data_IF_913495152200
#
_entry.id   IF_913495152200
#
_cell.length_a   1.000
_cell.length_b   1.000
_cell.length_c   1.000
_cell.angle_alpha   90.00
_cell.angle_beta   90.00
_cell.angle_gamma   90.00
#
_symmetry.space_group_name_H-M   'P 1'
#
loop_
_entity.id
_entity.type
_entity.pdbx_description
1 polymer ?
#
# COMPACT_ATOMS: atom_id res chain seq x y z
N UNK A 1 -4.87 33.85 -6.72
CA UNK A 1 -5.90 32.68 -6.91
C UNK A 1 -5.60 31.76 -5.28
N UNK A 2 -4.09 31.84 -5.36
CA UNK A 2 -3.92 30.71 -3.93
C UNK A 2 -3.93 31.24 -3.13
N UNK A 3 -3.63 32.22 -2.91
CA UNK A 3 -4.00 32.91 -0.94
C UNK A 3 -5.32 32.76 -0.56
N UNK A 4 -6.02 32.86 -1.58
CA UNK A 4 -7.76 32.65 -0.94
C UNK A 4 -8.06 31.46 -0.35
N UNK A 5 -7.36 30.47 -1.18
CA UNK A 5 -7.46 29.34 -0.93
C UNK A 5 -6.87 28.74 0.60
N UNK A 6 -5.66 29.39 0.62
CA UNK A 6 -5.12 29.45 2.04
C UNK A 6 -5.58 29.93 3.41
N UNK A 7 -6.35 31.10 3.27
CA UNK A 7 -7.04 31.38 4.19
C UNK A 7 -7.93 30.86 4.60
N UNK A 8 -8.72 30.29 3.61
CA UNK A 8 -9.82 29.54 3.48
C UNK A 8 -9.45 27.91 4.29
N UNK A 9 -8.16 27.15 3.93
CA UNK A 9 -7.49 26.04 4.91
C UNK A 9 -6.98 26.99 6.41
N UNK A 10 -6.98 28.03 6.24
CA UNK A 10 -6.17 28.52 7.53
C UNK A 10 -8.11 28.55 8.89
N UNK A 11 -8.79 28.96 8.22
CA UNK A 11 -10.08 29.10 8.52
C UNK A 11 -10.36 27.78 9.18
N UNK A 12 -10.51 26.54 8.26
CA UNK A 12 -10.60 25.20 8.46
C UNK A 12 -10.07 24.82 9.50
N UNK A 13 -8.87 25.17 9.77
CA UNK A 13 -7.69 24.96 10.85
C UNK A 13 -8.13 25.31 12.06
N UNK A 14 -8.14 26.36 11.90
CA UNK A 14 -8.84 26.82 13.17
C UNK A 14 -10.27 26.11 13.75
N UNK A 15 -11.34 25.85 12.59
CA UNK A 15 -12.46 25.23 13.14
C UNK A 15 -12.13 23.99 13.78
N UNK A 16 -11.39 23.37 13.31
CA UNK A 16 -10.84 21.74 13.64
C UNK A 16 -10.29 21.80 14.89
N UNK A 17 -9.30 22.50 15.49
CA UNK A 17 -8.38 22.76 16.46
C UNK A 17 -9.47 23.85 17.55
N UNK A 18 -10.39 24.55 17.31
CA UNK A 18 -11.88 24.59 18.32
C UNK A 18 -12.79 23.37 18.63
N UNK A 19 -13.07 22.78 17.60
CA UNK A 19 -13.54 21.40 17.86
C UNK A 19 -12.87 20.43 18.70
N UNK A 20 -11.33 20.45 18.53
CA UNK A 20 -10.54 19.55 19.18
C UNK A 20 -10.21 20.14 20.67
N UNK A 21 -10.31 21.33 21.26
CA UNK A 21 -9.87 21.77 21.88
C UNK A 21 -11.93 21.43 22.84
N UNK A 22 -13.01 21.76 22.33
CA UNK A 22 -13.87 21.82 22.93
C UNK A 22 -14.22 20.08 23.33
N UNK A 23 -13.72 19.29 22.53
CA UNK A 23 -13.84 17.97 22.36
C UNK A 23 -12.60 17.49 23.99
N UNK A 24 -11.94 18.12 24.04
CA UNK A 24 -11.00 18.05 25.46
C UNK A 24 -12.07 18.55 26.47
N UNK A 25 -12.84 19.84 26.35
CA UNK A 25 -13.52 20.43 27.76
C UNK A 25 -14.84 19.30 27.76
N UNK A 26 -15.02 18.82 26.74
CA UNK A 26 -16.12 17.60 26.73
C UNK A 26 -16.01 16.57 27.85
N UNK A 27 -14.62 16.02 27.76
CA UNK A 27 -13.99 15.01 28.31
C UNK A 27 -14.20 14.90 29.53
N UNK A 28 -13.96 16.22 30.52
CA UNK A 28 -14.47 16.58 31.73
C UNK A 28 -15.86 16.72 32.59
N UNK A 29 -16.63 16.50 31.87
CA UNK A 29 -18.11 16.33 31.91
C UNK A 29 -18.76 15.08 32.50
N UNK A 30 -19.04 14.49 33.59
CA UNK A 30 -19.42 13.39 33.92
C UNK A 30 -20.93 12.79 33.56
N UNK A 31 -21.31 13.04 32.62
CA UNK A 31 -22.45 12.73 31.91
C UNK A 31 -22.22 11.56 30.42
N UNK A 32 -22.28 10.21 30.92
CA UNK A 32 -21.24 9.15 29.98
C UNK A 32 -21.96 8.94 28.96
N UNK A 33 -23.78 9.34 28.92
CA UNK A 33 -24.31 9.21 27.83
C UNK A 33 -24.96 9.91 26.96
N UNK A 34 -24.83 11.61 27.50
CA UNK A 34 -24.90 12.39 26.53
C UNK A 34 -23.66 12.76 25.88
N UNK A 35 -22.44 12.70 27.08
CA UNK A 35 -20.98 12.63 26.29
C UNK A 35 -20.43 11.76 25.36
N UNK A 36 -20.97 10.47 25.01
CA UNK A 36 -20.90 9.50 23.91
C UNK A 36 -21.35 9.97 22.67
N UNK A 37 -22.71 10.30 23.08
CA UNK A 37 -24.12 11.23 21.88
C UNK A 37 -23.05 12.61 20.88
N UNK A 38 -22.39 13.02 22.27
CA UNK A 38 -21.98 14.58 21.50
C UNK A 38 -20.42 14.20 21.11
N UNK A 39 -19.83 13.40 21.27
CA UNK A 39 -18.32 12.85 21.30
C UNK A 39 -18.40 11.98 20.02
N UNK A 40 -19.79 11.79 19.36
CA UNK A 40 -19.67 10.70 18.04
C UNK A 40 -20.20 12.27 17.35
N UNK A 41 -20.98 12.97 17.39
CA UNK A 41 -21.33 14.01 16.83
C UNK A 41 -20.40 14.75 16.27
N UNK A 42 -19.48 15.37 17.36
CA UNK A 42 -18.12 16.29 16.99
C UNK A 42 -17.39 15.32 16.43
N UNK A 43 -16.67 14.11 16.32
CA UNK A 43 -16.08 13.51 15.71
C UNK A 43 -16.53 13.47 14.13
N UNK A 44 -18.24 13.19 13.74
CA UNK A 44 -18.46 13.04 12.49
C UNK A 44 -17.97 14.95 12.40
N UNK A 45 -18.36 15.86 12.74
CA UNK A 45 -18.35 16.79 12.22
C UNK A 45 -16.74 17.28 11.72
N UNK A 46 -15.64 16.88 12.70
CA UNK A 46 -14.58 17.15 12.56
C UNK A 46 -14.26 16.35 10.88
N UNK A 47 -14.39 14.70 11.08
CA UNK A 47 -14.28 14.04 9.89
C UNK A 47 -15.07 14.53 8.34
N UNK A 48 -16.43 15.45 9.14
CA UNK A 48 -16.49 15.65 7.53
C UNK A 48 -15.66 17.36 7.35
N UNK A 49 -14.93 18.43 8.24
CA UNK A 49 -14.42 18.86 7.66
C UNK A 49 -13.16 18.39 7.52
N UNK A 50 -12.67 17.32 8.39
CA UNK A 50 -11.63 16.98 7.59
C UNK A 50 -11.48 16.26 5.91
N UNK A 51 -12.98 15.93 5.31
CA UNK A 51 -12.84 15.84 3.81
C UNK A 51 -12.99 17.21 3.31
N UNK A 52 -13.08 17.96 3.75
CA UNK A 52 -13.47 19.21 3.02
C UNK A 52 -12.17 19.83 2.65
N UNK A 53 -10.99 19.43 4.58
CA UNK A 53 -9.84 19.97 3.84
C UNK A 53 -9.19 19.35 2.96
N UNK A 54 -9.36 18.05 2.39
CA UNK A 54 -8.72 17.44 1.46
C UNK A 54 -8.97 17.57 0.40
N UNK A 55 -10.48 17.88 0.39
CA UNK A 55 -11.19 18.14 -0.95
C UNK A 55 -10.19 19.41 -1.44
N UNK A 56 -9.78 20.60 -0.96
CA UNK A 56 -9.40 22.03 -1.08
C UNK A 56 -8.04 21.66 -0.96
N UNK A 57 -7.48 20.40 -0.64
CA UNK A 57 -5.66 20.13 -0.89
C UNK A 57 -6.15 19.49 -2.56
N UNK A 58 -6.89 18.84 -2.57
CA UNK A 58 -6.83 17.95 -3.96
C UNK A 58 -7.55 19.04 -5.37
N UNK A 59 -8.18 19.99 -4.79
CA UNK A 59 -8.15 21.36 -5.71
C UNK A 59 -6.97 22.33 -5.64
N UNK A 60 -5.98 22.59 -4.86
CA UNK A 60 -5.14 22.62 -4.86
C UNK A 60 -3.67 21.95 -5.31
N UNK A 61 -3.76 20.72 -5.36
CA UNK A 61 -2.76 19.69 -5.79
C UNK A 61 -1.95 19.70 -7.34
N UNK A 62 -2.97 20.93 -8.56
CA UNK A 62 -2.75 21.11 -9.37
C UNK A 62 -2.06 22.56 -9.54
N UNK A 63 -2.72 23.43 -8.93
CA UNK A 63 -2.23 24.62 -9.05
C UNK A 63 -0.93 25.38 -8.59
N UNK A 64 -0.55 24.56 -7.62
CA UNK A 64 1.15 24.99 -6.70
C UNK A 64 1.32 23.72 -5.99
N UNK A 65 2.82 23.68 -6.52
CA UNK A 65 3.94 22.78 -6.10
C UNK A 65 4.84 24.01 -5.42
N UNK A 66 4.79 24.86 -4.19
CA UNK A 66 5.27 25.03 -3.58
C UNK A 66 5.35 24.69 -2.17
N UNK A 67 6.45 24.52 -1.39
CA UNK A 67 6.48 24.64 -0.16
C UNK A 67 5.45 24.45 0.52
N UNK A 68 4.96 25.54 0.56
CA UNK A 68 3.50 26.09 1.52
C UNK A 68 2.03 24.74 1.31
N UNK A 69 2.31 23.91 0.19
CA UNK A 69 1.53 23.02 0.00
C UNK A 69 1.56 22.04 0.92
N UNK A 70 3.30 21.37 0.74
CA UNK A 70 3.86 20.27 1.43
C UNK A 70 3.70 20.80 3.43
N UNK A 71 4.08 21.57 3.44
CA UNK A 71 2.84 22.58 5.18
C UNK A 71 1.87 21.92 5.25
N UNK A 72 0.84 21.89 4.13
CA UNK A 72 -0.65 22.15 4.96
C UNK A 72 -0.91 20.85 4.50
N UNK A 73 -0.42 20.13 3.78
CA UNK A 73 -0.08 18.09 4.06
C UNK A 73 -0.01 17.80 4.55
N UNK A 74 1.47 18.40 5.67
CA UNK A 74 1.65 17.86 6.74
C UNK A 74 0.93 17.87 7.79
N UNK A 75 0.67 19.29 8.27
CA UNK A 75 -0.63 19.36 8.90
C UNK A 75 -2.07 18.75 8.63
N UNK A 76 -2.87 18.03 7.50
CA UNK A 76 -3.49 17.27 7.57
C UNK A 76 -3.25 16.28 8.20
N UNK A 77 -2.19 15.60 7.80
CA UNK A 77 -1.78 14.11 8.24
C UNK A 77 -1.62 14.19 10.21
N UNK A 78 -0.84 15.54 9.98
CA UNK A 78 -0.39 15.80 11.58
C UNK A 78 -2.62 15.62 12.72
N UNK A 79 -3.41 16.36 12.02
CA UNK A 79 -4.51 16.37 12.34
C UNK A 79 -5.17 14.92 12.12
N UNK A 80 -5.13 14.52 10.99
CA UNK A 80 -5.69 13.04 11.12
C UNK A 80 -5.02 12.32 11.82
N UNK A 81 -3.76 12.17 12.49
CA UNK A 81 -3.09 11.59 13.98
C UNK A 81 -3.74 11.76 14.87
N UNK A 82 -4.03 12.94 15.52
CA UNK A 82 -4.57 13.67 16.19
C UNK A 82 -5.76 13.11 16.59
N UNK A 83 -6.69 12.68 15.38
CA UNK A 83 -8.20 12.58 15.82
C UNK A 83 -8.15 10.84 16.06
N UNK A 84 -7.40 9.90 15.47
CA UNK A 84 -6.96 8.19 15.77
C UNK A 84 -6.58 8.38 17.08
N UNK A 85 -5.50 9.64 17.49
CA UNK A 85 -5.10 9.17 19.10
C UNK A 85 -5.94 9.20 19.96
N UNK A 86 -6.96 10.40 20.00
CA UNK A 86 -8.12 10.55 20.25
C UNK A 86 -9.23 9.32 20.56
N UNK A 87 -9.58 8.99 19.58
CA UNK A 87 -10.72 7.96 19.34
C UNK A 87 -9.84 6.62 19.95
N UNK A 88 -8.67 6.56 20.09
CA UNK A 88 -8.20 5.37 20.46
C UNK A 88 -8.16 5.77 22.14
N UNK A 89 -8.11 7.08 22.43
CA UNK A 89 -7.86 6.98 23.84
C UNK A 89 -9.26 7.13 24.35
N UNK A 90 -9.96 7.60 24.12
CA UNK A 90 -11.94 7.22 24.47
C UNK A 90 -11.65 6.15 24.46
N UNK A 91 -11.91 5.63 23.48
CA UNK A 91 -11.96 3.47 23.88
C UNK A 91 -11.29 2.97 24.93
N UNK A 92 -10.33 3.28 24.80
CA UNK A 92 -9.09 2.93 25.84
C UNK A 92 -9.54 2.89 27.35
N UNK A 93 -10.01 4.47 27.80
CA UNK A 93 -11.11 5.11 28.99
C UNK A 93 -11.96 4.06 29.35
N UNK A 94 -13.16 3.82 28.12
CA UNK A 94 -14.20 2.96 27.94
C UNK A 94 -14.07 1.65 28.70
N UNK A 95 -13.05 1.31 27.94
CA UNK A 95 -12.72 -0.15 28.27
C UNK A 95 -11.58 -0.33 30.04
N UNK A 96 -11.38 0.58 30.14
CA UNK A 96 -10.65 0.33 31.97
C UNK A 96 -12.05 0.67 32.72
N UNK A 97 -12.98 1.82 32.34
CA UNK A 97 -14.23 1.66 32.93
C UNK A 97 -15.20 0.60 32.90
N UNK A 98 -15.23 -0.23 31.70
CA UNK A 98 -15.56 -1.20 32.12
C UNK A 98 -15.13 -2.35 32.31
N UNK A 99 -13.60 -2.54 32.33
CA UNK A 99 -13.28 -3.26 33.35
C UNK A 99 -13.09 -3.11 34.77
N UNK A 100 -12.97 -1.69 35.22
CA UNK A 100 -13.07 -0.98 36.74
C UNK A 100 -14.56 -1.84 37.19
N UNK A 101 -15.70 -1.75 36.15
CA UNK A 101 -17.36 -2.13 36.49
C UNK A 101 -17.18 -3.94 37.22
N UNK A 102 -16.45 -4.37 36.06
CA UNK A 102 -15.97 -6.20 36.61
C UNK A 102 -15.46 -6.18 37.34
N UNK A 103 -14.53 -5.77 37.45
CA UNK A 103 -13.59 -5.92 38.86
C UNK A 103 -14.27 -5.85 40.17
N UNK A 104 -15.30 -5.13 40.07
CA UNK A 104 -16.50 -4.37 41.17
C UNK A 104 -17.45 -5.78 41.18
N UNK A 105 -18.21 -6.08 40.42
CA UNK A 105 -19.11 -6.92 39.87
C UNK A 105 -18.22 -8.63 40.60
N UNK A 106 -17.13 -8.67 40.24
CA UNK A 106 -17.03 -9.97 40.23
C UNK A 106 -15.87 -10.21 41.73
N UNK A 107 -15.99 -9.32 42.70
CA UNK A 107 -15.16 -9.63 43.91
C UNK A 107 -14.01 -10.27 43.77
N UNK A 108 -13.16 -9.69 42.80
CA UNK A 108 -11.99 -10.12 42.29
C UNK A 108 -10.46 -9.42 43.31
N UNK A 109 -11.29 -8.54 44.00
CA UNK A 109 -10.02 -7.60 45.19
C UNK A 109 -10.02 -8.41 46.50
N UNK A 110 -8.90 -9.22 46.71
CA UNK A 110 -8.31 -9.33 48.47
C UNK A 110 -9.29 -10.79 48.79
N UNK A 111 -9.24 -11.95 48.28
CA UNK A 111 -9.06 -12.56 49.83
C UNK A 111 -8.27 -14.01 49.33
N UNK A 112 -7.13 -14.27 50.03
CA UNK A 112 -5.98 -15.68 49.35
C UNK A 112 -7.07 -17.01 49.65
N UNK A 113 -6.59 -17.58 48.65
CA UNK A 113 -7.20 -18.74 48.61
C UNK A 113 -6.88 -19.44 49.97
N UNK A 114 -7.86 -19.89 50.46
CA UNK A 114 -7.65 -20.83 51.57
C UNK A 114 -8.10 -22.13 51.10
N UNK A 115 -6.95 -22.52 50.98
CA UNK A 115 -6.66 -24.40 49.86
C UNK A 115 -7.24 -25.24 51.49
N UNK A 116 -7.10 -24.86 52.54
CA UNK A 116 -7.42 -25.63 54.08
C UNK A 116 -9.12 -25.95 53.72
N UNK A 117 -9.97 -24.84 53.47
CA UNK A 117 -11.40 -24.94 53.55
C UNK A 117 -11.91 -25.66 52.68
N UNK A 118 -11.71 -26.24 51.60
CA UNK A 118 -12.12 -26.99 50.15
C UNK A 118 -11.81 -28.17 50.51
N UNK A 119 -10.86 -28.86 51.51
CA UNK A 119 -10.98 -30.17 51.99
C UNK A 119 -12.25 -30.39 53.01
N UNK A 120 -11.77 -29.68 54.11
CA UNK A 120 -13.15 -30.14 55.18
C UNK A 120 -14.44 -29.97 54.31
N UNK A 121 -15.07 -28.92 53.82
CA UNK A 121 -15.98 -28.76 52.93
C UNK A 121 -16.54 -30.05 52.24
N UNK A 122 -15.37 -30.01 51.30
CA UNK A 122 -15.48 -31.75 50.53
C UNK A 122 -16.08 -33.11 51.00
N UNK A 123 -15.24 -33.14 53.07
CA UNK A 123 -15.64 -34.27 53.63
C UNK A 123 -16.61 -34.06 54.31
N UNK A 124 -17.21 -32.80 54.61
CA UNK A 124 -18.53 -33.07 55.07
C UNK A 124 -19.45 -33.03 54.22
N UNK A 125 -19.71 -32.57 52.79
CA UNK A 125 -20.32 -32.83 51.53
C UNK A 125 -20.66 -34.14 51.27
N UNK A 126 -19.47 -34.87 51.85
CA UNK A 126 -19.73 -36.61 51.69
C UNK A 126 -20.47 -37.18 53.04
N UNK A 127 -20.15 -36.67 54.38
CA UNK A 127 -20.33 -37.20 55.60
C UNK A 127 -21.80 -36.94 55.75
N UNK A 128 -22.58 -36.19 55.50
CA UNK A 128 -23.92 -35.73 55.29
C UNK A 128 -24.84 -37.03 54.33
N UNK A 129 -24.29 -37.63 53.76
CA UNK A 129 -24.81 -38.77 53.02
C UNK A 129 -24.83 -40.43 53.19
N UNK A 130 -24.11 -40.25 55.06
CA UNK A 130 -23.62 -41.87 54.67
C UNK A 130 -24.71 -42.21 55.98
N UNK A 131 -25.40 -41.01 56.64
CA UNK A 131 -25.77 -41.24 57.79
C UNK A 131 -27.28 -40.81 57.79
N UNK A 132 -27.74 -40.93 57.03
CA UNK A 132 -29.26 -41.40 56.35
C UNK A 132 -29.93 -42.79 56.09
N UNK A 133 -29.82 -43.76 56.44
CA UNK A 133 -30.84 -44.50 56.49
C UNK A 133 -31.03 -45.52 57.76
N UNK A 134 -32.13 -45.35 58.34
CA UNK A 134 -33.01 -46.38 59.66
C UNK A 134 -33.87 -45.85 59.80
N UNK A 135 -35.25 -45.77 59.56
CA UNK A 135 -36.29 -46.36 60.36
C UNK A 135 -36.86 -44.86 61.11
N UNK A 136 -38.29 -44.55 60.49
CA UNK A 136 -39.25 -44.33 60.73
C UNK A 136 -40.42 -44.04 59.34
N UNK A 137 -40.62 -45.15 58.89
CA UNK A 137 -42.22 -45.79 58.24
C UNK A 137 -43.44 -45.08 59.29
N UNK A 138 -44.40 -44.83 58.78
CA UNK A 138 -44.94 -44.79 57.79
C UNK A 138 -46.17 -43.70 57.06
N UNK A 139 -46.24 -42.53 57.99
CA UNK A 139 -46.97 -41.37 57.62
C UNK A 139 -46.13 -40.17 57.14
N UNK A 140 -45.05 -40.21 57.48
CA UNK A 140 -44.15 -39.63 57.02
C UNK A 140 -43.60 -39.58 55.69
N UNK A 141 -43.98 -40.66 55.03
CA UNK A 141 -43.63 -41.23 53.35
C UNK A 141 -44.04 -40.32 52.29
N UNK A 142 -45.19 -39.57 52.38
CA UNK A 142 -45.66 -39.28 51.06
C UNK A 142 -45.50 -37.60 51.44
N UNK A 143 -45.12 -36.78 52.62
CA UNK A 143 -44.68 -35.72 52.36
C UNK A 143 -42.76 -35.65 52.48
N UNK A 144 -41.72 -36.75 52.74
CA UNK A 144 -40.85 -37.03 52.74
C UNK A 144 -40.02 -37.18 50.96
N UNK A 145 -41.29 -38.07 50.93
CA UNK A 145 -41.20 -38.01 49.26
C UNK A 145 -41.68 -36.64 48.47
N UNK A 146 -42.89 -36.00 48.72
CA UNK A 146 -42.58 -34.66 47.99
C UNK A 146 -41.59 -33.87 48.59
N UNK A 147 -40.90 -33.64 49.61
CA UNK A 147 -39.60 -32.94 50.29
C UNK A 147 -38.30 -33.97 49.23
N UNK A 148 -38.04 -34.71 48.99
CA UNK A 148 -37.34 -35.26 48.60
C UNK A 148 -36.95 -35.22 46.84
N UNK A 149 -38.62 -35.21 46.37
CA UNK A 149 -38.68 -34.92 45.09
C UNK A 149 -38.38 -33.70 44.49
N UNK A 150 -39.01 -32.48 45.27
CA UNK A 150 -38.31 -30.96 45.57
C UNK A 150 -36.66 -31.05 45.38
N UNK A 151 -36.62 -31.82 46.54
CA UNK A 151 -35.13 -31.49 46.82
C UNK A 151 -33.83 -32.18 45.43
N UNK A 152 -34.48 -33.41 45.30
CA UNK A 152 -33.65 -33.71 43.67
C UNK A 152 -34.06 -32.36 42.59
N UNK A 153 -35.14 -32.19 42.70
CA UNK A 153 -35.37 -31.11 41.26
C UNK A 153 -34.45 -29.97 41.86
N UNK A 154 -33.88 -29.74 43.16
CA UNK A 154 -33.13 -28.46 43.33
C UNK A 154 -32.26 -28.99 43.11
N UNK A 155 -31.66 -30.12 43.84
CA UNK A 155 -30.45 -30.33 43.23
C UNK A 155 -30.15 -30.67 41.41
N UNK A 156 -30.83 -30.88 40.89
CA UNK A 156 -30.39 -30.83 39.40
C UNK A 156 -30.70 -29.21 39.06
N UNK A 157 -31.54 -28.62 38.88
CA UNK A 157 -31.43 -27.03 38.63
C UNK A 157 -30.40 -26.60 39.24
N UNK A 158 -29.62 -26.55 40.02
CA UNK A 158 -28.55 -26.78 40.91
C UNK A 158 -27.54 -26.87 39.93
N UNK A 159 -27.34 -27.99 39.69
CA UNK A 159 -26.59 -29.03 38.80
C UNK A 159 -26.24 -28.50 37.07
N UNK A 160 -27.48 -27.99 37.00
CA UNK A 160 -27.43 -27.44 35.42
C UNK A 160 -27.17 -26.23 35.54
N UNK A 161 -26.91 -25.18 36.36
CA UNK A 161 -26.92 -24.13 36.35
C UNK A 161 -25.26 -24.01 36.69
N UNK A 162 -24.83 -25.05 37.85
CA UNK A 162 -23.06 -25.49 37.70
C UNK A 162 -22.45 -25.50 36.65
N UNK A 163 -23.31 -26.35 35.64
CA UNK A 163 -23.26 -26.76 34.13
C UNK A 163 -23.13 -25.60 33.37
N UNK A 164 -23.99 -24.86 33.26
CA UNK A 164 -24.68 -23.80 32.49
C UNK A 164 -23.46 -22.70 33.01
N UNK A 165 -22.75 -22.20 34.10
CA UNK A 165 -21.94 -21.29 34.66
C UNK A 165 -20.68 -22.13 33.95
N UNK A 166 -20.40 -23.15 34.02
CA UNK A 166 -19.40 -24.10 33.08
C UNK A 166 -19.03 -23.43 32.06
N UNK A 167 -20.17 -23.85 31.22
CA UNK A 167 -20.34 -23.42 30.06
C UNK A 167 -20.32 -22.24 29.53
N UNK A 168 -20.75 -21.36 30.08
CA UNK A 168 -20.39 -19.58 30.23
C UNK A 168 -18.70 -19.77 29.75
N UNK A 169 -18.21 -20.09 31.01
CA UNK A 169 -16.74 -19.97 31.36
C UNK A 169 -15.77 -20.01 30.15
N UNK A 170 -16.49 -21.47 29.59
CA UNK A 170 -15.57 -22.16 28.36
C UNK A 170 -16.13 -21.55 27.16
N UNK A 171 -17.10 -20.84 27.00
CA UNK A 171 -17.74 -20.05 25.88
C UNK A 171 -16.70 -18.62 26.11
N UNK A 172 -16.78 -18.12 26.99
CA UNK A 172 -15.73 -16.84 27.27
C UNK A 172 -14.61 -17.22 26.97
N UNK A 173 -13.72 -18.46 27.43
CA UNK A 173 -12.25 -18.71 26.90
C UNK A 173 -12.41 -19.07 25.68
N UNK A 174 -13.26 -19.25 24.63
CA UNK A 174 -13.23 -20.32 23.06
C UNK A 174 -13.60 -18.71 22.14
N UNK A 175 -13.98 -17.33 22.99
CA UNK A 175 -14.40 -16.57 22.49
C UNK A 175 -12.87 -15.34 22.54
N UNK A 176 -12.18 -15.67 23.48
CA UNK A 176 -10.84 -14.82 23.92
C UNK A 176 -9.84 -15.71 22.93
N UNK A 177 -10.26 -16.73 22.97
CA UNK A 177 -9.05 -17.52 22.10
C UNK A 177 -9.22 -17.41 20.44
N UNK A 178 -10.44 -17.01 20.00
CA UNK A 178 -11.15 -16.35 18.72
C UNK A 178 -10.70 -15.00 18.53
N UNK A 179 -10.97 -13.90 19.58
CA UNK A 179 -10.20 -12.60 19.47
C UNK A 179 -8.80 -12.53 19.30
N UNK A 180 -8.02 -13.76 20.12
CA UNK A 180 -6.52 -13.88 20.26
C UNK A 180 -5.96 -14.23 18.71
N UNK A 181 -6.76 -15.39 18.31
CA UNK A 181 -6.30 -15.95 16.87
C UNK A 181 -6.34 -14.90 15.75
N UNK A 182 -7.80 -13.72 15.75
CA UNK A 182 -7.92 -12.52 14.79
C UNK A 182 -7.25 -11.54 15.20
N UNK A 183 -6.66 -11.15 16.47
CA UNK A 183 -5.35 -10.32 16.49
C UNK A 183 -4.07 -10.79 16.15
N UNK A 184 -3.83 -12.10 15.76
CA UNK A 184 -2.70 -13.15 15.67
C UNK A 184 -2.60 -13.38 13.78
N UNK A 185 -3.77 -13.21 13.28
CA UNK A 185 -3.94 -13.01 11.84
C UNK A 185 -4.05 -11.82 11.46
N UNK A 186 -4.55 -10.70 12.20
CA UNK A 186 -4.36 -9.32 11.71
C UNK A 186 -2.85 -8.91 12.00
N UNK A 187 -1.97 -9.57 12.77
CA UNK A 187 -0.24 -9.32 13.06
C UNK A 187 0.56 -10.17 12.08
N UNK A 188 -0.59 -11.48 11.28
CA UNK A 188 0.44 -11.96 10.55
C UNK A 188 0.13 -10.86 8.99
N UNK A 189 -1.11 -10.87 8.96
CA UNK A 189 -1.08 -9.87 7.80
C UNK A 189 -0.32 -8.46 8.10
N UNK A 190 -0.08 -7.91 8.77
CA UNK A 190 1.03 -6.80 8.94
C UNK A 190 2.14 -7.14 8.91
N UNK A 191 2.52 -8.44 9.26
CA UNK A 191 3.88 -8.90 8.39
C UNK A 191 3.98 -9.04 7.05
N UNK A 192 3.08 -9.81 6.94
CA UNK A 192 2.94 -9.97 4.93
C UNK A 192 3.23 -8.75 4.70
N UNK A 193 2.21 -7.45 4.92
CA UNK A 193 2.21 -6.00 4.40
C UNK A 193 3.71 -5.45 4.39
N UNK A 194 4.33 -5.76 5.54
CA UNK A 194 5.58 -5.44 6.23
C UNK A 194 7.01 -5.93 4.84
N UNK A 195 6.70 -7.38 4.99
CA UNK A 195 7.19 -8.22 4.07
C UNK A 195 7.13 -8.18 2.24
N UNK A 196 6.18 -7.41 2.08
CA UNK A 196 5.90 -6.78 0.89
C UNK A 196 6.69 -5.71 0.62
N UNK A 197 6.33 -4.98 1.09
CA UNK A 197 7.36 -3.49 1.16
C UNK A 197 9.02 -3.86 1.64
N UNK A 198 9.39 -5.08 2.30
CA UNK A 198 10.66 -4.85 1.90
C UNK A 198 10.82 -6.05 0.90
N UNK A 199 9.93 -6.49 0.25
CA UNK A 199 10.44 -7.28 -1.52
C UNK A 199 10.09 -6.02 -2.36
N UNK A 200 9.15 -5.20 -2.19
CA UNK A 200 9.20 -4.06 -3.17
C UNK A 200 10.58 -2.94 -2.67
N UNK A 201 10.98 -2.80 -1.54
CA UNK A 201 12.26 -2.16 -1.45
C UNK A 201 13.19 -2.87 -2.09
N UNK A 202 13.59 -3.87 -1.67
CA UNK A 202 14.65 -5.02 -2.60
C UNK A 202 14.17 -5.18 -4.24
N UNK A 203 13.16 -5.12 -4.53
CA UNK A 203 13.12 -5.18 -6.29
C UNK A 203 13.61 -3.68 -6.37
N UNK A 204 13.13 -2.34 -5.66
CA UNK A 204 13.74 -1.13 -6.14
C UNK A 204 15.27 -0.87 -5.87
N UNK A 205 15.97 -1.55 -5.20
CA UNK A 205 17.59 -1.83 -4.97
C UNK A 205 18.36 -2.13 -6.36
N UNK A 206 17.35 -3.33 -6.58
CA UNK A 206 17.31 -4.41 -7.86
C UNK A 206 17.62 -3.39 -8.89
N UNK A 207 16.77 -2.47 -9.67
CA UNK A 207 16.33 -1.73 -10.32
C UNK A 207 17.26 -0.58 -10.18
N UNK A 208 17.88 -0.07 -9.04
CA UNK A 208 18.85 0.64 -9.10
C UNK A 208 20.18 0.39 -9.40
N UNK A 209 20.25 -0.79 -8.66
CA UNK A 209 21.89 -1.76 -9.27
C UNK A 209 22.15 -2.03 -10.68
N UNK A 210 20.30 -2.52 -11.32
CA UNK A 210 20.25 -2.56 -12.80
C UNK A 210 21.07 -0.99 -13.42
N UNK A 211 19.88 -0.14 -13.05
CA UNK A 211 19.79 0.96 -13.88
C UNK A 211 21.28 1.79 -13.91
N UNK A 212 22.08 1.57 -12.39
CA UNK A 212 23.28 1.95 -12.39
C UNK A 212 24.16 1.35 -12.99
N UNK A 213 24.66 0.12 -13.34
CA UNK A 213 25.27 -0.72 -14.51
C UNK A 213 25.09 -0.38 -15.68
N UNK A 214 23.68 -0.25 -15.78
CA UNK A 214 23.60 0.64 -17.19
C UNK A 214 23.84 1.80 -17.59
N UNK A 215 24.08 2.71 -16.61
CA UNK A 215 24.25 4.08 -16.77
C UNK A 215 26.28 4.19 -16.75
N UNK A 216 26.79 2.98 -15.76
CA UNK A 216 28.35 2.62 -15.82
C UNK A 216 28.82 2.12 -17.15
N UNK A 217 27.79 1.19 -17.88
CA UNK A 217 28.52 0.65 -19.35
C UNK A 217 28.24 2.10 -20.05
N UNK A 218 26.96 3.10 -20.00
CA UNK A 218 27.34 4.11 -20.82
C UNK A 218 28.07 4.90 -20.75
N UNK A 219 28.37 5.34 -19.61
CA UNK A 219 30.05 6.35 -19.17
C UNK A 219 31.21 5.60 -19.63
N UNK A 220 31.20 4.06 -19.93
CA UNK A 220 32.41 3.09 -20.15
C UNK A 220 32.25 3.31 -21.65
N UNK A 221 31.38 3.33 -22.52
CA UNK A 221 31.04 3.79 -23.61
C UNK A 221 31.25 4.81 -23.85
N UNK A 222 30.97 5.84 -23.61
CA UNK A 222 31.11 7.24 -23.94
C UNK A 222 33.21 7.84 -23.94
N UNK A 223 33.27 6.89 -22.77
CA UNK A 223 34.84 7.01 -22.85
C UNK A 223 35.98 6.60 -23.80
N UNK A 224 35.42 5.30 -24.00
CA UNK A 224 35.57 4.60 -25.51
C UNK A 224 35.84 4.96 -26.75
N UNK A 225 34.69 5.23 -26.56
CA UNK A 225 34.07 6.60 -27.89
C UNK A 225 34.99 7.92 -28.07
N UNK A 226 35.11 8.44 -27.08
CA UNK A 226 35.95 9.21 -26.82
C UNK A 226 37.22 8.87 -27.16
N UNK A 227 38.08 8.12 -26.60
CA UNK A 227 39.23 7.61 -27.11
C UNK A 227 39.52 7.53 -28.63
N UNK A 228 38.85 6.45 -29.04
CA UNK A 228 39.03 6.32 -30.37
C UNK A 228 38.78 7.52 -31.22
N UNK A 229 37.67 8.65 -30.71
CA UNK A 229 37.67 9.45 -31.58
C UNK A 229 39.26 10.56 -31.20
N UNK A 230 39.49 10.60 -30.39
CA UNK A 230 40.96 11.34 -29.86
C UNK A 230 42.01 10.94 -31.08
N UNK A 231 42.15 9.59 -31.07
CA UNK A 231 43.10 8.36 -32.17
C UNK A 231 42.93 8.76 -32.95
N UNK A 232 41.36 9.05 -33.62
CA UNK A 232 41.14 9.18 -34.94
C UNK A 232 41.73 10.49 -35.33
N UNK A 233 41.47 11.58 -33.95
CA UNK A 233 41.66 13.00 -34.24
C UNK A 233 43.38 13.30 -34.55
N UNK A 234 44.41 12.56 -33.75
CA UNK A 234 45.76 12.38 -33.71
C UNK A 234 46.49 11.83 -34.81
N UNK A 235 45.76 10.72 -35.36
CA UNK A 235 45.95 10.53 -36.68
C UNK A 235 45.62 11.24 -37.92
N UNK A 236 44.30 11.97 -37.58
CA UNK A 236 44.34 13.34 -38.80
C UNK A 236 45.06 14.23 -38.56
N UNK A 237 45.53 14.19 -37.52
CA UNK A 237 46.56 15.38 -37.17
C UNK A 237 48.20 15.09 -38.11
N UNK A 238 48.26 13.86 -37.63
CA UNK A 238 50.03 13.46 -37.28
C UNK A 238 50.44 12.32 -39.09
N UNK A 239 48.91 12.09 -39.29
CA UNK A 239 48.88 10.92 -41.06
C UNK A 239 48.41 11.55 -41.79
N UNK A 240 47.68 12.32 -41.64
CA UNK A 240 46.72 13.44 -42.49
C UNK A 240 47.36 13.67 -43.68
N UNK A 241 48.91 14.63 -43.31
CA UNK A 241 49.42 15.63 -44.46
C UNK A 241 50.14 14.68 -45.34
N UNK A 242 50.77 13.42 -45.00
CA UNK A 242 51.37 12.63 -46.13
C UNK A 242 51.18 11.15 -46.06
N UNK A 243 50.32 10.53 -45.15
CA UNK A 243 50.11 8.82 -45.66
C UNK A 243 48.08 9.24 -45.87
N UNK A 244 47.32 10.08 -45.43
CA UNK A 244 46.56 10.43 -46.22
C UNK A 244 46.46 11.29 -47.80
N UNK A 245 47.61 11.77 -47.77
CA UNK A 245 48.02 11.97 -49.34
C UNK A 245 47.93 10.40 -50.18
N UNK A 246 48.44 9.76 -49.74
CA UNK A 246 48.44 8.68 -50.08
C UNK A 246 47.60 7.47 -50.03
N UNK A 247 46.60 7.45 -48.80
CA UNK A 247 45.63 7.15 -48.44
C UNK A 247 44.20 7.44 -49.27
N UNK A 248 44.18 8.78 -49.27
CA UNK A 248 43.44 9.65 -50.48
C UNK A 248 43.47 9.16 -51.71
N UNK A 249 44.66 8.81 -52.03
CA UNK A 249 44.71 8.75 -53.62
C UNK A 249 44.58 7.21 -53.63
N UNK A 250 45.07 6.55 -52.71
CA UNK A 250 44.88 4.75 -52.65
C UNK A 250 43.49 4.56 -52.33
N UNK A 251 42.34 4.99 -51.58
CA UNK A 251 41.61 4.67 -51.24
C UNK A 251 40.63 5.57 -52.62
N UNK A 252 40.99 6.81 -52.96
CA UNK A 252 40.40 7.18 -53.79
C UNK A 252 40.19 6.68 -54.99
N UNK A 253 41.27 6.32 -55.79
CA UNK A 253 41.75 4.97 -56.53
C UNK A 253 41.04 4.18 -56.69
N UNK A 254 40.98 3.61 -55.20
CA UNK A 254 40.00 2.12 -55.45
C UNK A 254 39.16 2.22 -55.18
N UNK A 255 38.49 3.31 -54.29
CA UNK A 255 36.88 3.83 -54.61
C UNK A 255 36.40 4.20 -55.98
N UNK A 256 37.01 4.47 -56.85
CA UNK A 256 36.82 5.28 -58.30
C UNK A 256 36.81 4.18 -59.54
N UNK A 257 38.16 2.87 -58.52
CA UNK A 257 37.94 1.91 -59.29
C UNK A 257 36.43 0.75 -59.13
N UNK A 258 36.24 0.84 -57.87
CA UNK A 258 35.09 0.01 -57.22
C UNK A 258 33.63 0.70 -57.51
N UNK A 259 33.93 1.96 -57.53
CA UNK A 259 32.64 2.67 -57.99
C UNK A 259 32.18 2.35 -59.94
N UNK A 260 33.05 1.90 -60.66
CA UNK A 260 33.37 2.18 -61.79
C UNK A 260 32.68 0.71 -62.04
N UNK A 261 33.82 -0.14 -61.41
CA UNK A 261 32.97 -1.66 -61.73
C UNK A 261 31.94 -2.25 -60.96
N UNK A 262 31.81 -1.66 -59.75
CA UNK A 262 30.54 -1.73 -59.44
C UNK A 262 28.97 -0.94 -59.56
N UNK A 263 29.78 -0.14 -60.36
CA UNK A 263 28.55 1.22 -60.42
C UNK A 263 28.28 1.89 -62.54
N UNK A 264 28.97 1.26 -63.03
CA UNK A 264 29.14 1.24 -64.43
C UNK A 264 28.03 1.75 -65.01
N UNK A 265 26.65 2.46 -64.82
CA UNK A 265 25.40 2.37 -65.13
C UNK A 265 25.17 4.27 -65.09
N UNK A 266 25.72 5.03 -65.79
CA UNK A 266 24.80 6.52 -65.81
C UNK A 266 23.15 6.59 -65.88
N UNK A 267 22.25 6.22 -64.21
CA UNK A 267 21.47 6.76 -64.41
C UNK A 267 21.21 7.18 -62.98
N UNK A 268 20.80 8.84 -62.70
CA UNK A 268 19.81 9.67 -62.48
C UNK A 268 19.86 9.11 -60.75
N UNK A 269 20.37 9.66 -60.06
CA UNK A 269 19.71 10.51 -58.78
C UNK A 269 18.86 9.38 -58.02
N UNK A 270 19.66 8.90 -57.38
CA UNK A 270 19.18 8.19 -56.03
C UNK A 270 19.45 9.37 -54.96
N UNK A 271 17.64 9.54 -54.85
CA UNK A 271 17.39 10.95 -53.73
C UNK A 271 17.80 10.34 -52.72
N UNK A 272 18.26 11.03 -51.51
CA UNK A 272 18.64 11.27 -50.49
C UNK A 272 17.48 10.30 -49.55
N UNK A 273 16.05 10.30 -49.95
CA UNK A 273 14.91 9.94 -49.73
C UNK A 273 15.21 8.22 -49.68
N UNK A 274 15.79 7.41 -50.68
CA UNK A 274 15.67 6.35 -51.11
C UNK A 274 16.35 5.81 -49.74
N UNK A 275 17.50 6.08 -49.33
CA UNK A 275 17.79 5.68 -48.42
C UNK A 275 18.04 6.13 -46.86
N UNK A 276 17.13 7.08 -46.45
CA UNK A 276 16.39 7.10 -45.49
C UNK A 276 15.61 6.11 -44.94
N UNK A 277 14.70 5.57 -46.35
CA UNK A 277 13.37 5.05 -46.02
C UNK A 277 14.54 3.53 -46.18
N UNK A 278 15.19 3.25 -45.94
CA UNK A 278 16.00 1.83 -46.15
C UNK A 278 16.28 1.89 -44.50
N UNK A 279 16.97 3.08 -43.90
CA UNK A 279 17.68 3.01 -42.78
C UNK A 279 15.97 3.05 -41.87
N UNK A 280 14.78 3.17 -41.85
CA UNK A 280 13.94 3.42 -41.26
C UNK A 280 13.50 1.87 -41.01
N UNK A 281 13.40 1.44 -42.36
CA UNK A 281 12.84 0.05 -42.31
C UNK A 281 13.75 -1.34 -41.48
N UNK A 282 15.12 -0.64 -41.49
CA UNK A 282 16.15 -1.80 -40.75
C UNK A 282 16.21 -1.30 -39.50
N UNK A 283 16.01 -0.11 -38.88
CA UNK A 283 15.28 0.23 -37.19
C UNK A 283 13.95 -0.21 -37.04
N UNK A 284 12.99 -0.21 -37.72
CA UNK A 284 11.69 -1.14 -37.29
C UNK A 284 11.86 -2.66 -37.45
N UNK A 285 12.31 -3.63 -37.78
CA UNK A 285 12.57 -4.78 -38.29
C UNK A 285 13.37 -5.13 -36.90
N UNK A 286 13.60 -4.45 -35.91
CA UNK A 286 14.04 -4.96 -34.53
C UNK A 286 13.34 -5.28 -33.61
N UNK A 287 11.82 -4.20 -34.15
CA UNK A 287 10.82 -3.46 -32.87
C UNK A 287 9.23 -4.10 -33.29
N UNK A 288 9.27 -4.44 -34.24
CA UNK A 288 7.71 -4.72 -34.73
C UNK A 288 7.71 -5.86 -35.22
N UNK A 289 6.72 -6.64 -35.56
CA UNK A 289 6.26 -8.21 -36.35
C UNK A 289 6.22 -7.65 -37.54
N UNK A 290 6.33 -8.64 -38.57
CA UNK A 290 6.04 -8.46 -39.98
C UNK A 290 5.32 -7.97 -40.79
N UNK A 291 4.14 -7.33 -39.78
CA UNK A 291 2.36 -7.07 -40.84
C UNK A 291 2.57 -5.83 -40.52
N UNK A 292 3.06 -4.74 -39.57
CA UNK A 292 3.33 -2.88 -39.09
C UNK A 292 4.28 -2.96 -40.16
N UNK A 293 5.16 -3.36 -41.21
CA UNK A 293 6.72 -3.08 -41.37
C UNK A 293 5.88 -2.96 -43.05
N UNK A 294 4.63 -3.62 -43.34
CA UNK A 294 4.12 -3.45 -44.84
C UNK A 294 3.43 -2.41 -44.91
N UNK A 295 2.62 -2.21 -43.85
CA UNK A 295 2.10 -1.06 -43.60
C UNK A 295 3.11 0.41 -43.83
N UNK A 296 3.84 0.06 -42.87
CA UNK A 296 4.88 1.36 -42.89
C UNK A 296 5.50 1.43 -44.21
N UNK A 297 5.84 0.60 -45.37
CA UNK A 297 6.20 0.14 -46.45
C UNK A 297 5.62 1.50 -47.31
N UNK A 298 4.04 1.14 -47.28
CA UNK A 298 3.03 1.53 -48.27
C UNK A 298 3.08 3.11 -48.18
N UNK A 299 3.10 2.99 -46.97
CA UNK A 299 2.85 4.42 -46.39
C UNK A 299 4.10 5.88 -47.04
N UNK A 300 5.16 4.92 -46.77
CA UNK A 300 6.47 5.74 -46.79
C UNK A 300 6.51 5.71 -48.09
N UNK A 301 6.25 5.06 -49.26
CA UNK A 301 6.34 4.96 -50.83
C UNK A 301 5.68 6.33 -50.72
N UNK A 302 4.66 6.44 -50.72
CA UNK A 302 3.58 7.72 -51.09
C UNK A 302 4.05 9.06 -50.52
N UNK A 303 4.82 9.16 -49.68
CA UNK A 303 5.33 10.22 -48.77
C UNK A 303 6.28 11.25 -49.63
N UNK A 304 7.49 10.11 -50.51
CA UNK A 304 8.59 10.38 -51.10
C UNK A 304 8.35 11.64 -51.83
N UNK A 305 7.06 12.33 -52.35
CA UNK A 305 7.56 13.09 -53.24
C UNK A 305 7.45 14.33 -52.87
N UNK A 306 6.92 14.98 -51.54
CA UNK A 306 6.36 16.16 -50.98
C UNK A 306 8.13 16.71 -50.20
N UNK A 307 8.22 17.35 -49.91
CA UNK A 307 9.54 18.50 -49.21
C UNK A 307 9.29 18.29 -47.37
N UNK A 308 8.36 17.71 -47.09
CA UNK A 308 7.18 17.39 -45.62
C UNK A 308 8.00 16.33 -45.06
N UNK A 309 9.13 15.34 -45.60
CA UNK A 309 9.69 13.96 -45.15
C UNK A 309 9.49 14.13 -43.48
N UNK A 310 10.23 14.93 -42.79
CA UNK A 310 11.04 15.18 -41.95
C UNK A 310 9.44 15.45 -40.45
N UNK A 311 8.68 15.96 -41.36
CA UNK A 311 7.58 16.27 -39.92
C UNK A 311 6.37 15.43 -40.17
N UNK A 312 6.54 14.44 -41.31
CA UNK A 312 5.28 13.11 -41.41
C UNK A 312 6.39 11.78 -40.76
N UNK A 313 7.66 12.18 -40.55
CA UNK A 313 8.84 10.72 -40.05
C UNK A 313 8.27 11.04 -38.65
N UNK A 314 8.37 12.30 -37.84
CA UNK A 314 8.50 12.94 -36.50
C UNK A 314 6.48 12.14 -36.32
N UNK A 315 5.59 12.38 -36.85
CA UNK A 315 4.43 12.21 -36.33
C UNK A 315 4.23 10.61 -36.37
N UNK A 316 4.89 9.84 -37.22
CA UNK A 316 4.64 8.24 -37.76
C UNK A 316 5.38 7.66 -36.33
N UNK A 317 6.77 7.72 -35.77
CA UNK A 317 7.42 7.54 -34.89
C UNK A 317 6.60 7.88 -33.48
N UNK A 318 6.16 9.46 -33.57
CA UNK A 318 5.14 9.29 -31.91
C UNK A 318 4.28 8.87 -32.46
N UNK A 319 3.16 8.72 -33.02
CA UNK A 319 2.52 7.71 -33.06
C UNK A 319 2.50 5.99 -32.69
N UNK A 320 3.81 5.63 -33.06
CA UNK A 320 4.30 3.96 -33.06
C UNK A 320 4.90 3.60 -31.87
N UNK A 321 5.58 5.11 -30.91
CA UNK A 321 6.46 5.57 -29.68
C UNK A 321 4.79 5.16 -28.48
N UNK A 322 3.56 5.82 -28.90
CA UNK A 322 2.78 5.81 -28.29
C UNK A 322 1.73 4.07 -28.40
N UNK A 323 1.46 3.75 -29.43
CA UNK A 323 1.16 2.73 -29.64
C UNK A 323 1.96 1.33 -28.68
N UNK A 324 3.19 1.75 -29.17
CA UNK A 324 3.89 0.42 -27.73
C UNK A 324 3.87 0.79 -26.86
N UNK A 325 3.62 2.03 -26.08
CA UNK A 325 3.94 2.21 -24.62
C UNK A 325 2.26 2.04 -24.24
N UNK A 326 1.19 2.00 -24.59
CA UNK A 326 -0.50 1.48 -24.48
C UNK A 326 0.05 -0.10 -24.26
N UNK A 327 0.55 -0.61 -25.16
CA UNK A 327 0.48 -2.64 -25.83
C UNK A 327 1.56 -2.92 -24.50
N UNK A 328 2.26 -2.52 -23.89
CA UNK A 328 3.40 -2.97 -22.81
C UNK A 328 2.61 -2.60 -21.22
N UNK A 329 1.50 -1.52 -21.75
CA UNK A 329 0.77 -1.38 -20.22
C UNK A 329 -0.32 -2.18 -19.95
N UNK A 330 -0.88 -2.76 -20.93
CA UNK A 330 -2.25 -3.76 -20.89
C UNK A 330 -1.29 -5.28 -20.88
N UNK A 331 -0.23 -5.15 -20.52
CA UNK A 331 0.39 -6.90 -20.76
C UNK A 331 1.29 -7.21 -19.31
N UNK A 332 0.86 -5.95 -18.31
CA UNK A 332 1.69 -5.82 -16.82
C UNK A 332 0.44 -5.75 -16.09
#
# INVERSE_FOLDING_TARGET
MSTVYYKKLDKLQFQIYDLFSSLLQLSETEDESVYKASFDDTVQEIDSLLIAFKDLLRLLRPKDKSNKFDTYELKFHSLKHKLRELQVFINDQQQDKLHEYRIKHFHLQDSPVDTINNEFARDQLFADRSTKKTKKETEASINQQIVSQNKQITKSLQASRQLLSAGILQSELNIDNIDQQTKDLYKLNEGFIQFNDLLNRSKKIVKFIEKQDKADRQRIYLSMGFFILCCSWVVYRRILRRPLKIFLWSFFKIFNIFNWLLGGGRSKGLSASDMIVSSVIAATTEIVDYEATKTLLDTLSHAVDSNTAIDTLAMVVESLTRSSMEHIVDEL
#
